data_IF_529624784990
#
_entry.id   IF_529624784990
#
_cell.length_a   1.000
_cell.length_b   1.000
_cell.length_c   1.000
_cell.angle_alpha   90.00
_cell.angle_beta   90.00
_cell.angle_gamma   90.00
#
_symmetry.space_group_name_H-M   'P 1'
#
loop_
_entity.id
_entity.type
_entity.pdbx_description
1 polymer ?
#
# COMPACT_ATOMS: atom_id res chain seq x y z
N UNK A 1 36.85 -16.95 8.09
CA UNK A 1 35.59 -17.20 7.79
C UNK A 1 34.55 -17.79 8.25
N UNK A 2 33.89 -18.00 9.51
CA UNK A 2 33.74 -18.93 10.44
C UNK A 2 32.38 -19.75 8.98
N UNK A 3 32.24 -21.10 9.11
CA UNK A 3 31.68 -21.60 8.44
C UNK A 3 30.25 -22.05 9.36
N UNK A 4 29.03 -21.46 8.42
CA UNK A 4 27.41 -21.59 9.16
C UNK A 4 27.55 -22.64 9.30
N UNK A 5 26.55 -23.11 11.06
CA UNK A 5 26.73 -24.42 11.13
C UNK A 5 25.35 -25.00 10.45
N UNK A 6 25.45 -26.11 10.31
CA UNK A 6 24.68 -27.02 9.58
C UNK A 6 23.73 -27.78 10.48
N UNK A 7 22.29 -28.39 9.88
CA UNK A 7 21.72 -28.95 10.73
C UNK A 7 21.89 -30.64 10.40
N UNK A 8 21.52 -30.88 11.39
CA UNK A 8 21.72 -32.29 11.32
C UNK A 8 20.26 -33.40 12.33
N UNK A 9 20.81 -34.36 11.89
CA UNK A 9 19.71 -35.61 13.13
C UNK A 9 20.44 -36.61 13.38
N UNK A 10 20.73 -36.76 14.98
CA UNK A 10 21.34 -37.78 15.24
C UNK A 10 20.24 -39.21 15.23
N UNK A 11 19.25 -39.72 14.45
CA UNK A 11 18.75 -40.72 14.46
C UNK A 11 18.91 -41.57 13.07
N UNK A 12 18.81 -42.84 13.39
CA UNK A 12 18.73 -43.87 12.00
C UNK A 12 17.38 -44.08 11.35
N UNK A 13 16.63 -42.89 11.61
CA UNK A 13 15.40 -43.25 11.25
C UNK A 13 15.17 -43.14 9.57
N UNK A 14 14.50 -43.92 8.95
CA UNK A 14 14.48 -44.06 7.39
C UNK A 14 13.54 -42.37 6.77
N UNK A 15 12.72 -42.28 7.67
CA UNK A 15 12.15 -40.75 7.21
C UNK A 15 12.16 -39.85 7.84
N UNK A 16 13.64 -39.57 8.66
CA UNK A 16 14.51 -38.05 8.88
C UNK A 16 13.89 -37.02 8.17
N UNK A 17 14.01 -37.18 6.54
CA UNK A 17 13.51 -36.31 5.91
C UNK A 17 12.04 -35.86 5.38
N UNK A 18 11.51 -37.14 5.28
CA UNK A 18 9.99 -36.94 4.76
C UNK A 18 9.02 -36.22 5.54
N UNK A 19 8.88 -35.17 5.64
CA UNK A 19 7.93 -34.73 6.41
C UNK A 19 6.24 -34.68 5.81
N UNK A 20 6.06 -35.67 4.55
CA UNK A 20 4.52 -36.05 4.51
C UNK A 20 4.31 -37.53 5.08
N UNK A 21 5.25 -38.10 5.90
CA UNK A 21 4.79 -39.16 6.72
C UNK A 21 5.19 -39.26 8.12
N UNK A 22 5.11 -37.78 8.25
CA UNK A 22 5.14 -37.12 10.28
C UNK A 22 6.51 -36.97 10.39
N UNK A 23 7.47 -37.92 9.54
CA UNK A 23 9.02 -37.68 10.14
C UNK A 23 9.34 -38.33 10.98
N UNK A 24 10.84 -38.59 11.41
CA UNK A 24 10.85 -39.06 13.07
C UNK A 24 10.70 -37.82 13.83
N UNK A 25 10.34 -38.86 14.84
CA UNK A 25 9.78 -38.10 16.40
C UNK A 25 11.22 -37.20 16.91
N UNK A 26 11.90 -36.86 16.14
CA UNK A 26 13.33 -36.54 16.88
C UNK A 26 13.87 -34.93 15.89
N UNK A 27 14.27 -34.10 17.19
CA UNK A 27 14.58 -32.60 16.64
C UNK A 27 16.04 -32.81 16.18
N UNK A 28 16.29 -31.52 15.14
CA UNK A 28 17.35 -31.12 14.39
C UNK A 28 18.05 -30.80 15.66
N UNK A 29 19.26 -30.97 15.21
CA UNK A 29 20.82 -30.17 16.05
C UNK A 29 21.40 -29.06 15.39
N UNK A 30 22.24 -28.35 16.04
CA UNK A 30 23.66 -28.03 15.03
C UNK A 30 24.28 -28.27 16.64
N UNK A 31 25.49 -27.74 15.92
CA UNK A 31 26.94 -27.39 16.66
C UNK A 31 27.11 -25.87 16.58
N UNK A 32 27.39 -25.20 17.84
CA UNK A 32 27.91 -24.00 17.91
C UNK A 32 29.13 -24.05 18.72
N UNK A 33 30.26 -22.87 18.23
CA UNK A 33 30.97 -22.42 19.30
C UNK A 33 31.44 -21.69 19.99
N UNK A 34 31.06 -21.78 21.50
CA UNK A 34 30.86 -20.93 22.74
C UNK A 34 32.05 -19.94 22.43
N UNK A 35 31.89 -18.69 23.19
CA UNK A 35 32.96 -17.86 23.51
C UNK A 35 34.14 -17.94 23.42
N UNK A 36 34.73 -19.43 24.51
CA UNK A 36 35.22 -19.64 24.44
C UNK A 36 36.23 -20.93 24.12
N UNK A 37 35.72 -20.30 22.80
CA UNK A 37 36.27 -21.38 21.82
C UNK A 37 35.61 -23.36 21.95
N UNK A 38 35.03 -23.10 22.78
CA UNK A 38 34.34 -25.06 22.88
C UNK A 38 33.70 -25.29 21.79
N UNK A 39 33.40 -26.38 21.00
CA UNK A 39 32.44 -26.85 20.28
C UNK A 39 30.80 -27.39 20.98
N UNK A 40 30.14 -26.99 21.83
CA UNK A 40 29.02 -27.59 22.09
C UNK A 40 27.77 -27.63 20.99
N UNK A 41 27.02 -28.93 21.50
CA UNK A 41 25.95 -29.10 20.57
C UNK A 41 24.28 -28.28 21.02
N UNK A 42 23.20 -27.99 20.29
CA UNK A 42 22.04 -26.99 20.81
C UNK A 42 21.00 -28.11 19.60
N UNK A 43 20.27 -27.88 19.97
CA UNK A 43 19.08 -29.01 19.33
C UNK A 43 17.71 -27.51 19.08
N UNK A 44 17.12 -27.40 18.07
CA UNK A 44 16.32 -26.51 17.45
C UNK A 44 15.42 -26.90 18.06
N UNK A 45 14.53 -26.44 18.83
CA UNK A 45 13.51 -27.40 19.77
C UNK A 45 11.85 -26.76 18.62
N UNK A 46 11.16 -27.82 18.74
CA UNK A 46 9.92 -28.17 17.74
C UNK A 46 10.32 -28.28 16.30
N UNK A 47 11.43 -28.75 15.91
CA UNK A 47 12.06 -29.55 14.72
C UNK A 47 11.46 -30.42 14.28
N UNK A 48 10.54 -31.08 15.41
CA UNK A 48 10.45 -32.34 14.96
C UNK A 48 9.18 -32.35 13.41
N UNK A 49 9.44 -32.94 12.26
CA UNK A 49 8.63 -33.47 11.56
C UNK A 49 9.08 -32.32 9.90
N UNK A 50 10.07 -31.27 10.45
CA UNK A 50 10.44 -30.40 9.35
C UNK A 50 11.46 -30.99 8.64
N UNK A 51 12.17 -30.62 7.10
CA UNK A 51 12.62 -31.01 6.57
C UNK A 51 13.98 -30.45 7.10
N UNK A 52 15.14 -31.07 6.92
CA UNK A 52 16.59 -30.15 6.64
C UNK A 52 16.62 -28.93 5.76
N UNK A 53 16.13 -28.46 5.25
CA UNK A 53 15.72 -27.10 4.69
C UNK A 53 15.38 -26.13 5.23
N UNK A 54 14.09 -26.91 6.28
CA UNK A 54 13.36 -26.14 7.19
C UNK A 54 14.37 -25.32 7.96
N UNK A 55 14.40 -26.69 8.71
CA UNK A 55 15.67 -26.64 10.18
C UNK A 55 16.33 -25.60 9.69
N UNK A 56 17.31 -25.63 8.88
CA UNK A 56 18.55 -24.89 8.76
C UNK A 56 18.03 -23.31 8.14
N UNK A 57 16.92 -23.00 7.62
CA UNK A 57 16.22 -21.73 7.55
C UNK A 57 15.91 -21.21 8.33
N UNK A 58 15.44 -22.08 9.75
CA UNK A 58 14.92 -21.42 11.19
C UNK A 58 16.69 -21.41 11.65
N UNK A 59 17.97 -21.70 11.24
CA UNK A 59 18.74 -21.71 12.03
C UNK A 59 19.66 -20.34 11.51
N UNK A 60 19.57 -20.21 10.26
CA UNK A 60 19.96 -18.75 9.03
C UNK A 60 19.57 -17.61 9.35
N UNK A 61 18.25 -17.75 10.18
CA UNK A 61 17.56 -16.61 10.53
C UNK A 61 18.38 -16.39 12.37
N UNK A 62 18.99 -16.86 12.83
CA UNK A 62 19.76 -16.38 14.32
C UNK A 62 21.15 -15.97 13.48
N UNK A 63 21.18 -14.79 14.41
CA UNK A 63 22.39 -14.33 15.14
C UNK A 63 23.31 -15.44 15.28
N UNK A 64 24.42 -14.98 14.27
CA UNK A 64 25.95 -16.29 14.94
C UNK A 64 26.09 -16.14 16.82
N UNK A 65 25.92 -17.30 17.02
CA UNK A 65 26.17 -17.01 18.96
C UNK A 65 24.93 -16.75 19.38
N UNK A 66 23.73 -16.26 18.87
CA UNK A 66 22.66 -16.72 19.81
C UNK A 66 22.02 -17.62 20.63
N UNK A 67 22.47 -18.08 21.52
CA UNK A 67 21.78 -19.03 22.36
C UNK A 67 20.34 -18.91 21.78
N UNK A 68 19.70 -20.01 21.61
CA UNK A 68 18.59 -20.49 21.77
C UNK A 68 18.52 -20.98 23.44
N UNK A 69 18.24 -19.98 24.16
CA UNK A 69 17.66 -20.00 25.70
C UNK A 69 16.53 -20.86 25.54
N UNK A 70 15.89 -21.61 26.31
CA UNK A 70 14.57 -22.04 26.49
C UNK A 70 13.49 -20.95 26.45
N UNK A 71 12.96 -20.64 25.22
CA UNK A 71 11.60 -19.73 25.06
C UNK A 71 10.55 -19.80 26.65
N UNK A 72 11.59 -19.51 27.87
CA UNK A 72 11.00 -19.30 29.04
C UNK A 72 10.08 -17.84 28.87
N UNK A 73 9.77 -17.40 28.37
CA UNK A 73 8.68 -16.15 28.18
C UNK A 73 7.28 -16.53 28.12
N UNK A 74 7.13 -16.12 29.42
CA UNK A 74 5.28 -16.29 29.64
C UNK A 74 4.93 -14.96 29.04
N UNK A 75 5.27 -14.38 27.97
CA UNK A 75 4.72 -13.06 27.09
C UNK A 75 3.75 -13.44 26.80
N UNK A 76 2.48 -12.67 26.81
CA UNK A 76 1.52 -12.70 26.01
C UNK A 76 1.23 -11.46 24.71
N UNK A 77 0.24 -12.22 24.17
CA UNK A 77 0.42 -11.58 22.85
C UNK A 77 0.20 -9.80 22.73
N UNK A 78 -0.95 -9.51 23.79
CA UNK A 78 -1.12 -8.23 24.38
C UNK A 78 0.18 -7.94 24.86
N UNK A 79 1.64 -7.91 25.35
CA UNK A 79 2.76 -7.86 25.82
C UNK A 79 3.55 -7.56 24.82
N UNK A 80 3.67 -8.61 23.93
CA UNK A 80 4.77 -8.44 22.31
C UNK A 80 4.29 -7.42 21.99
N UNK A 81 2.97 -7.36 21.26
CA UNK A 81 2.25 -6.63 20.49
C UNK A 81 2.57 -4.95 20.61
N UNK A 82 2.58 -4.44 22.23
CA UNK A 82 2.23 -3.52 22.45
C UNK A 82 4.12 -3.16 22.63
N UNK A 83 4.90 -3.99 22.83
CA UNK A 83 6.37 -3.68 22.86
C UNK A 83 7.09 -3.59 21.61
N UNK A 84 6.15 -4.89 20.10
CA UNK A 84 6.03 -4.24 18.74
C UNK A 84 5.92 -2.94 18.29
N UNK A 85 4.99 -2.45 18.73
CA UNK A 85 4.45 -1.14 18.64
C UNK A 85 5.36 -0.09 18.78
N UNK A 86 6.20 -0.10 19.94
CA UNK A 86 6.43 0.96 20.44
C UNK A 86 8.25 1.07 19.83
N UNK A 87 8.65 0.16 19.03
CA UNK A 87 9.52 -0.07 18.27
C UNK A 87 9.32 -0.24 16.42
N UNK A 88 8.08 -0.01 16.21
CA UNK A 88 7.66 0.22 14.94
C UNK A 88 8.35 1.84 14.50
N UNK A 89 8.99 1.37 13.26
CA UNK A 89 9.67 2.74 12.55
C UNK A 89 8.68 2.64 11.14
N UNK A 90 7.71 2.70 11.20
CA UNK A 90 6.58 3.22 10.13
C UNK A 90 5.79 4.46 10.01
N UNK A 91 5.41 4.71 8.98
CA UNK A 91 4.34 6.47 8.70
C UNK A 91 3.35 5.96 9.86
N UNK A 92 3.16 7.39 10.87
CA UNK A 92 2.66 7.70 11.60
C UNK A 92 0.84 7.29 11.52
N UNK A 93 0.26 7.39 10.48
CA UNK A 93 -0.88 6.78 9.61
C UNK A 93 -0.91 5.32 9.89
N UNK A 94 0.05 4.55 9.66
CA UNK A 94 0.68 3.03 9.56
C UNK A 94 0.48 2.82 11.21
N UNK A 95 0.92 3.46 11.93
CA UNK A 95 1.42 3.07 13.59
C UNK A 95 -0.48 3.03 13.74
N UNK A 96 -1.05 4.32 13.44
CA UNK A 96 -1.86 4.32 13.99
C UNK A 96 -2.91 3.25 13.78
N UNK A 97 -3.03 2.71 12.28
CA UNK A 97 -3.91 1.88 11.88
C UNK A 97 -3.52 0.12 12.49
N UNK A 98 -1.95 0.43 13.00
CA UNK A 98 -1.40 -0.91 13.71
C UNK A 98 -2.24 -0.89 14.82
N UNK A 99 -1.78 0.13 15.59
CA UNK A 99 -2.43 0.43 16.99
C UNK A 99 -3.91 0.33 17.20
N UNK A 100 -4.96 0.53 15.98
CA UNK A 100 -6.28 0.13 15.99
C UNK A 100 -6.37 -1.19 15.70
N UNK A 101 -5.42 -2.13 15.04
CA UNK A 101 -6.16 -3.25 14.60
C UNK A 101 -5.85 -4.40 15.63
N UNK A 102 -4.51 -3.51 16.50
CA UNK A 102 -3.65 -4.37 17.62
C UNK A 102 -5.09 -4.28 18.60
N UNK A 103 -5.67 -3.09 19.17
CA UNK A 103 -6.18 -3.08 20.25
C UNK A 103 -7.84 -2.95 20.18
N UNK A 104 -8.56 -3.23 19.14
CA UNK A 104 -9.81 -3.64 18.49
C UNK A 104 -10.41 -4.87 18.00
N UNK A 105 -9.47 -5.53 17.18
CA UNK A 105 -9.39 -6.99 16.83
C UNK A 105 -8.30 -7.70 17.21
N UNK A 106 -7.02 -8.11 17.09
CA UNK A 106 -6.33 -8.32 17.95
C UNK A 106 -6.39 -9.06 19.21
N UNK A 107 -6.28 -8.24 20.57
CA UNK A 107 -5.75 -8.05 21.49
C UNK A 107 -7.09 -9.09 22.26
N UNK A 108 -8.60 -8.62 21.52
CA UNK A 108 -9.74 -9.51 21.90
C UNK A 108 -9.87 -11.17 21.93
N UNK A 109 -9.20 -11.17 20.96
CA UNK A 109 -9.18 -12.90 20.23
C UNK A 109 -7.68 -13.28 20.58
N UNK A 110 -6.51 -12.51 20.97
CA UNK A 110 -5.23 -12.91 21.30
C UNK A 110 -4.60 -12.81 22.18
N UNK A 111 -4.95 -11.42 23.13
CA UNK A 111 -3.83 -10.33 23.98
C UNK A 111 -3.46 -11.39 25.21
N UNK A 112 -4.31 -12.41 25.68
CA UNK A 112 -4.36 -13.08 26.74
C UNK A 112 -3.61 -14.00 26.45
N UNK A 113 -3.47 -14.60 25.54
CA UNK A 113 -2.95 -15.87 25.18
C UNK A 113 -1.28 -15.72 25.55
N UNK A 114 -0.91 -16.68 25.66
CA UNK A 114 0.92 -17.02 25.73
C UNK A 114 1.01 -17.29 24.57
N UNK A 115 2.58 -16.24 24.23
CA UNK A 115 2.98 -16.34 22.43
C UNK A 115 2.91 -17.84 21.85
N UNK A 116 4.12 -18.44 23.25
CA UNK A 116 4.33 -19.77 22.76
C UNK A 116 3.14 -21.37 22.91
N UNK A 117 2.16 -20.64 22.82
CA UNK A 117 0.86 -21.79 23.23
C UNK A 117 -0.13 -21.08 21.79
N UNK A 118 0.13 -20.02 20.82
CA UNK A 118 -0.54 -20.06 19.93
C UNK A 118 -0.09 -20.83 18.97
N UNK A 119 -1.11 -22.04 18.48
CA UNK A 119 -0.70 -23.21 16.89
C UNK A 119 -1.55 -22.74 15.84
N UNK A 120 -0.94 -23.39 14.73
CA UNK A 120 -1.68 -23.33 13.62
C UNK A 120 -3.11 -23.53 13.28
N UNK A 121 -3.21 -24.71 13.86
CA UNK A 121 -4.87 -24.48 13.97
C UNK A 121 -6.06 -23.54 14.55
N UNK A 122 -5.24 -23.07 15.98
CA UNK A 122 -6.07 -21.59 16.21
C UNK A 122 -5.84 -20.96 15.27
N UNK A 123 -4.99 -20.48 14.25
CA UNK A 123 -5.33 -19.37 13.60
C UNK A 123 -5.38 -19.65 12.43
N UNK A 124 -5.87 -20.65 11.96
CA UNK A 124 -6.61 -21.36 10.75
C UNK A 124 -7.91 -21.22 11.16
N UNK A 125 -8.51 -21.96 12.50
CA UNK A 125 -10.12 -21.71 12.95
C UNK A 125 -10.30 -19.96 12.99
N UNK A 126 -9.15 -19.16 13.48
CA UNK A 126 -9.78 -17.80 13.31
C UNK A 126 -9.76 -16.81 11.89
N UNK A 127 -9.00 -17.42 11.00
CA UNK A 127 -9.39 -17.00 9.70
C UNK A 127 -10.52 -16.94 8.99
N UNK A 128 -11.14 -18.58 9.68
CA UNK A 128 -12.49 -19.03 9.01
C UNK A 128 -13.29 -18.40 9.96
N UNK A 129 -12.92 -17.98 11.25
CA UNK A 129 -14.15 -16.80 11.95
C UNK A 129 -14.52 -15.81 11.03
N UNK A 130 -13.38 -15.09 10.91
CA UNK A 130 -13.20 -13.88 10.12
C UNK A 130 -13.53 -13.61 8.53
N UNK A 131 -13.88 -14.65 7.91
CA UNK A 131 -14.24 -15.04 6.77
C UNK A 131 -16.12 -15.11 6.60
N UNK A 132 -16.31 -15.56 7.74
CA UNK A 132 -17.45 -16.08 8.00
C UNK A 132 -18.68 -14.79 8.39
N UNK A 133 -17.82 -13.83 9.27
CA UNK A 133 -17.89 -12.81 9.45
C UNK A 133 -19.18 -11.99 8.87
N UNK A 134 -20.17 -11.75 9.13
CA UNK A 134 -20.73 -10.40 7.95
C UNK A 134 -20.61 -9.08 8.04
N UNK A 135 -20.01 -8.83 9.48
CA UNK A 135 -19.94 -7.39 9.84
C UNK A 135 -18.92 -7.25 9.29
N UNK A 136 -17.33 -7.67 8.80
CA UNK A 136 -16.15 -7.10 8.35
C UNK A 136 -16.21 -7.48 6.79
N UNK A 137 -15.73 -6.73 6.35
CA UNK A 137 -15.17 -7.07 4.72
C UNK A 137 -14.04 -7.99 4.75
N UNK A 138 -14.09 -8.63 4.32
CA UNK A 138 -12.94 -9.54 4.10
C UNK A 138 -11.27 -8.94 3.63
N UNK A 139 -11.46 -7.53 3.17
CA UNK A 139 -10.25 -6.84 3.35
C UNK A 139 -9.94 -6.26 4.17
N UNK A 140 -10.28 -5.89 5.01
CA UNK A 140 -10.76 -5.24 6.39
C UNK A 140 -9.84 -6.39 7.56
N UNK A 141 -11.03 -7.25 7.03
CA UNK A 141 -10.03 -8.61 7.73
C UNK A 141 -8.70 -9.48 7.47
N UNK A 142 -7.96 -8.98 5.75
CA UNK A 142 -6.86 -9.33 5.33
C UNK A 142 -6.31 -8.36 6.07
N UNK A 143 -6.42 -7.20 6.26
CA UNK A 143 -5.85 -6.30 7.32
C UNK A 143 -5.31 -6.33 8.47
N UNK A 144 -6.54 -6.87 9.11
CA UNK A 144 -6.06 -7.84 10.76
C UNK A 144 -5.20 -8.74 10.27
N UNK A 145 -5.40 -9.92 9.47
CA UNK A 145 -4.13 -10.45 9.37
C UNK A 145 -3.27 -10.45 8.99
N UNK A 146 -2.41 -9.29 8.28
CA UNK A 146 -1.15 -8.52 7.65
C UNK A 146 -0.88 -8.35 8.88
N UNK A 147 -1.14 -7.30 10.14
CA UNK A 147 -1.18 -7.27 10.77
C UNK A 147 -0.23 -8.43 12.32
N UNK A 148 -1.23 -9.49 12.33
CA UNK A 148 -1.27 -10.51 13.01
C UNK A 148 0.29 -11.04 12.78
N UNK A 149 0.41 -11.51 11.51
CA UNK A 149 1.55 -12.49 10.84
C UNK A 149 2.91 -11.37 11.28
N UNK A 150 2.59 -9.92 11.00
CA UNK A 150 3.91 -9.01 11.17
C UNK A 150 4.71 -9.12 12.58
N UNK A 151 3.74 -9.00 13.81
CA UNK A 151 3.42 -9.24 15.17
C UNK A 151 4.26 -10.77 15.54
N UNK A 152 3.85 -11.99 14.59
CA UNK A 152 4.12 -13.36 14.85
C UNK A 152 5.58 -13.45 14.57
N UNK A 153 6.04 -12.76 13.31
CA UNK A 153 6.98 -12.53 12.34
C UNK A 153 8.29 -12.16 13.36
N UNK A 154 7.83 -11.09 14.01
CA UNK A 154 8.99 -10.53 14.82
C UNK A 154 9.24 -10.86 16.11
N UNK A 155 8.17 -11.52 16.67
CA UNK A 155 8.15 -12.54 17.93
C UNK A 155 9.11 -13.88 17.34
N UNK A 156 9.02 -14.38 16.34
CA UNK A 156 10.08 -15.05 15.73
C UNK A 156 11.27 -14.52 15.60
N UNK A 157 11.55 -13.84 14.85
CA UNK A 157 12.67 -13.37 14.58
C UNK A 157 13.69 -12.72 16.01
N UNK A 158 13.13 -12.26 17.09
CA UNK A 158 13.06 -11.85 18.68
C UNK A 158 13.46 -13.13 19.60
N UNK A 159 13.52 -14.44 18.62
CA UNK A 159 13.33 -15.62 19.52
C UNK A 159 12.57 -15.55 21.10
N UNK A 160 11.07 -15.15 20.14
CA UNK A 160 10.30 -15.06 21.86
C UNK A 160 9.33 -16.63 21.32
N UNK A 161 9.24 -16.97 20.06
CA UNK A 161 8.32 -18.24 19.97
C UNK A 161 9.49 -18.83 18.78
N UNK A 162 9.33 -20.34 18.98
CA UNK A 162 10.27 -21.32 18.24
C UNK A 162 10.12 -21.86 17.08
N UNK A 163 8.75 -21.35 16.92
CA UNK A 163 8.27 -21.37 15.39
C UNK A 163 7.26 -20.28 14.70
N UNK A 164 6.76 -20.70 13.71
CA UNK A 164 5.93 -19.70 13.28
C UNK A 164 4.45 -20.21 13.27
N UNK A 165 3.76 -19.72 14.26
CA UNK A 165 2.21 -20.15 13.91
C UNK A 165 0.97 -20.03 12.57
N UNK A 166 1.65 -18.89 11.65
CA UNK A 166 0.88 -18.45 10.46
C UNK A 166 1.74 -19.11 8.80
N UNK A 167 2.89 -19.76 9.99
CA UNK A 167 3.12 -20.50 8.32
C UNK A 167 2.62 -21.50 7.25
N UNK A 168 2.86 -21.07 6.24
CA UNK A 168 1.54 -21.89 5.24
C UNK A 168 0.02 -21.73 6.10
N UNK A 169 -0.44 -20.54 6.35
CA UNK A 169 -1.67 -20.34 6.57
C UNK A 169 -2.29 -19.43 5.61
N UNK A 170 -3.26 -19.38 5.12
CA UNK A 170 -3.93 -18.14 3.90
C UNK A 170 -4.46 -17.58 4.90
N UNK A 171 -4.50 -15.90 4.19
CA UNK A 171 -5.03 -15.08 4.82
C UNK A 171 -6.90 -15.12 4.77
N UNK A 172 -7.78 -14.10 4.92
CA UNK A 172 -9.03 -14.05 4.55
C UNK A 172 -8.91 -14.03 2.58
N UNK A 173 -9.69 -14.62 2.15
CA UNK A 173 -9.58 -14.30 1.11
C UNK A 173 -10.31 -12.90 0.22
N UNK A 174 -9.52 -12.26 -0.19
CA UNK A 174 -10.17 -11.12 -0.87
C UNK A 174 -10.79 -11.51 -2.54
N UNK A 175 -11.83 -11.18 -3.18
CA UNK A 175 -12.11 -10.97 -4.36
C UNK A 175 -11.42 -9.78 -4.80
N UNK A 176 -11.01 -9.97 -6.15
CA UNK A 176 -10.39 -8.91 -7.17
C UNK A 176 -12.01 -8.15 -7.05
N UNK A 177 -11.40 -6.77 -6.88
CA UNK A 177 -12.32 -5.68 -7.12
C UNK A 177 -12.32 -5.31 -8.26
N UNK A 178 -13.35 -4.73 -8.71
CA UNK A 178 -13.15 -4.54 -10.36
C UNK A 178 -13.34 -2.56 -9.65
N UNK A 179 -12.40 -2.04 -10.11
CA UNK A 179 -12.61 -0.43 -9.74
C UNK A 179 -13.77 0.22 -10.85
N UNK A 180 -14.55 1.16 -10.26
CA UNK A 180 -15.38 1.85 -11.42
C UNK A 180 -15.13 2.73 -11.83
N UNK A 181 -14.95 2.83 -13.50
CA UNK A 181 -14.87 3.42 -14.25
C UNK A 181 -15.99 4.16 -14.85
N UNK A 182 -15.52 5.80 -14.72
CA UNK A 182 -16.61 6.94 -14.94
C UNK A 182 -16.73 6.76 -16.21
N UNK A 183 -17.83 6.99 -17.07
CA UNK A 183 -17.97 7.59 -18.46
C UNK A 183 -17.64 8.62 -18.49
N UNK A 184 -17.08 9.57 -19.65
CA UNK A 184 -17.16 10.98 -19.79
C UNK A 184 -18.25 11.84 -19.55
N UNK A 185 -19.39 10.89 -20.15
CA UNK A 185 -20.56 11.99 -19.49
C UNK A 185 -21.12 11.88 -18.21
N UNK A 186 -20.55 10.48 -17.61
CA UNK A 186 -20.60 10.67 -15.79
C UNK A 186 -19.66 11.93 -14.99
N UNK A 187 -18.66 12.07 -15.31
CA UNK A 187 -17.21 13.10 -15.33
C UNK A 187 -18.01 14.20 -15.24
N UNK A 188 -18.89 14.27 -16.39
CA UNK A 188 -19.25 16.07 -16.65
C UNK A 188 -20.39 16.33 -16.06
N UNK A 189 -21.41 15.27 -15.81
CA UNK A 189 -22.31 15.79 -14.87
C UNK A 189 -21.86 15.30 -13.38
N UNK A 190 -21.14 14.81 -12.98
CA UNK A 190 -20.52 15.45 -11.61
C UNK A 190 -20.20 16.79 -11.30
N UNK A 191 -19.30 17.40 -12.51
CA UNK A 191 -18.48 18.48 -12.80
C UNK A 191 -19.82 19.62 -12.45
N UNK A 192 -20.79 19.32 -13.68
CA UNK A 192 -21.94 20.39 -13.31
C UNK A 192 -23.15 20.32 -11.93
N UNK A 193 -23.37 19.15 -11.60
CA UNK A 193 -24.10 18.93 -10.46
C UNK A 193 -23.44 19.07 -9.20
N UNK A 194 -22.06 19.39 -8.84
CA UNK A 194 -20.88 19.46 -7.96
C UNK A 194 -20.91 20.61 -7.52
N UNK A 195 -20.86 21.75 -6.11
CA UNK A 195 -21.39 22.40 -5.51
C UNK A 195 -19.93 23.45 -6.31
N UNK A 196 -20.22 24.38 -6.58
CA UNK A 196 -19.73 25.60 -7.52
C UNK A 196 -17.68 25.74 -6.70
N UNK A 197 -17.99 25.84 -5.15
CA UNK A 197 -16.23 25.99 -4.67
C UNK A 197 -15.81 24.45 -4.89
N UNK A 198 -15.89 23.64 -4.96
CA UNK A 198 -15.51 22.21 -5.08
C UNK A 198 -15.31 21.55 -6.45
N UNK A 199 -15.90 22.03 -7.62
CA UNK A 199 -16.28 21.24 -8.35
C UNK A 199 -15.10 20.88 -9.24
N UNK A 200 -14.08 21.34 -8.76
CA UNK A 200 -12.58 21.62 -9.74
C UNK A 200 -11.80 20.51 -9.42
N UNK A 201 -12.42 19.94 -7.90
CA UNK A 201 -11.68 18.80 -7.03
C UNK A 201 -11.76 17.12 -7.88
N UNK A 202 -13.38 17.15 -8.32
CA UNK A 202 -13.15 15.55 -8.76
C UNK A 202 -13.02 16.00 -10.07
N UNK A 203 -12.64 17.22 -10.55
CA UNK A 203 -12.13 17.38 -12.35
C UNK A 203 -10.64 16.77 -12.33
N UNK A 204 -9.95 17.56 -10.74
CA UNK A 204 -8.65 17.23 -10.49
C UNK A 204 -8.55 15.60 -10.61
N UNK A 205 -9.26 14.67 -10.14
CA UNK A 205 -9.22 13.22 -9.95
C UNK A 205 -9.69 12.62 -11.38
N UNK A 206 -10.31 13.16 -12.47
CA UNK A 206 -10.35 12.42 -13.65
C UNK A 206 -9.38 13.17 -14.56
N UNK A 207 -8.99 14.40 -14.37
CA UNK A 207 -8.57 14.78 -15.64
C UNK A 207 -6.94 14.82 -15.43
N UNK A 208 -6.65 14.72 -13.70
CA UNK A 208 -5.28 14.88 -13.99
C UNK A 208 -4.72 13.48 -12.87
N UNK A 209 -5.69 12.34 -12.81
CA UNK A 209 -5.31 11.29 -11.83
C UNK A 209 -4.84 11.49 -10.35
N UNK A 210 -5.62 12.80 -10.04
CA UNK A 210 -4.80 12.54 -8.44
C UNK A 210 -6.02 12.20 -7.51
N UNK A 211 -4.82 11.68 -6.17
CA UNK A 211 -5.70 10.76 -5.07
C UNK A 211 -6.28 11.93 -4.37
N UNK A 212 -7.82 11.71 -3.70
CA UNK A 212 -8.31 12.55 -3.30
C UNK A 212 -7.67 13.70 -2.27
N UNK A 213 -6.41 13.17 -1.55
CA UNK A 213 -5.73 14.17 -0.16
C UNK A 213 -4.84 14.74 -1.20
N UNK A 214 -4.65 14.77 -2.26
CA UNK A 214 -3.55 15.62 -3.35
C UNK A 214 -4.47 16.67 -4.29
N UNK A 215 -5.87 15.98 -4.44
CA UNK A 215 -6.67 17.02 -4.75
C UNK A 215 -7.27 18.52 -4.28
N UNK A 216 -7.34 18.21 -2.73
CA UNK A 216 -7.53 19.16 -2.25
C UNK A 216 -6.71 19.63 -1.55
N UNK A 217 -5.08 19.34 -2.04
CA UNK A 217 -4.28 20.20 -1.33
C UNK A 217 -3.96 21.17 -2.29
N UNK A 218 -4.17 21.45 -3.49
CA UNK A 218 -3.81 21.99 -4.83
C UNK A 218 -3.47 23.65 -4.34
N UNK A 219 -2.79 24.21 -4.47
CA UNK A 219 -2.43 25.40 -3.81
C UNK A 219 -2.05 26.22 -5.43
N UNK A 220 -1.97 28.00 -5.18
CA UNK A 220 -1.80 28.29 -6.74
C UNK A 220 -0.08 27.92 -7.12
N UNK A 221 0.47 27.98 -6.19
CA UNK A 221 1.99 28.02 -6.48
C UNK A 221 2.54 26.69 -7.44
N UNK A 222 1.49 25.71 -7.43
CA UNK A 222 1.81 24.49 -8.04
C UNK A 222 1.23 24.05 -9.39
N UNK A 223 0.63 25.44 -10.29
CA UNK A 223 0.07 25.61 -11.03
C UNK A 223 0.60 26.45 -12.10
N UNK A 224 1.34 26.03 -13.34
CA UNK A 224 1.67 26.62 -14.30
C UNK A 224 0.76 26.61 -15.55
N UNK A 225 -0.13 27.39 -15.85
CA UNK A 225 -1.31 27.57 -17.26
C UNK A 225 -0.27 27.52 -17.98
N UNK A 226 1.14 28.56 -18.72
CA UNK A 226 1.59 28.51 -19.38
C UNK A 226 2.33 27.38 -19.96
N UNK A 227 2.55 26.47 -19.30
CA UNK A 227 3.53 25.26 -19.76
C UNK A 227 1.83 24.02 -19.03
N UNK A 228 1.01 24.42 -18.72
CA UNK A 228 0.14 23.76 -18.87
C UNK A 228 0.76 22.02 -17.88
N UNK A 229 1.04 22.44 -16.62
CA UNK A 229 1.40 21.52 -15.85
C UNK A 229 1.12 22.07 -14.11
N UNK A 230 1.07 20.61 -13.83
CA UNK A 230 0.09 20.55 -12.22
C UNK A 230 1.69 19.98 -11.68
N UNK A 231 2.35 20.72 -10.96
CA UNK A 231 3.59 19.82 -9.65
C UNK A 231 2.93 19.64 -8.42
N UNK A 232 2.51 18.99 -8.65
CA UNK A 232 1.23 17.94 -7.36
C UNK A 232 2.83 17.32 -6.05
N UNK A 233 2.97 18.11 -5.02
CA UNK A 233 3.78 17.96 -3.75
C UNK A 233 3.22 18.05 -2.98
N UNK A 234 1.98 18.26 -2.16
CA UNK A 234 1.23 18.11 -1.44
C UNK A 234 0.34 17.57 -1.08
N UNK A 235 -0.41 17.22 -0.07
CA UNK A 235 -1.67 16.37 0.29
C UNK A 235 -2.59 16.62 1.94
N UNK A 236 -3.45 16.58 1.77
CA UNK A 236 -3.94 17.36 2.96
C UNK A 236 -3.92 15.89 3.75
N UNK A 237 -3.33 15.74 5.42
CA UNK A 237 -3.19 14.95 6.36
C UNK A 237 -4.24 15.47 7.69
N UNK A 238 -4.64 14.48 8.04
CA UNK A 238 -5.32 14.48 10.01
C UNK A 238 -5.13 13.34 10.53
N UNK A 239 -4.32 14.34 11.31
CA UNK A 239 -3.07 13.18 12.19
C UNK A 239 -3.61 13.56 14.06
N UNK A 240 -3.25 12.75 14.93
CA UNK A 240 -2.74 13.42 15.83
C UNK A 240 -1.91 14.64 16.45
N UNK A 241 -0.85 14.86 15.38
CA UNK A 241 0.61 15.59 15.41
C UNK A 241 -0.37 16.73 14.68
N UNK A 242 -1.20 16.59 13.70
CA UNK A 242 -2.13 17.92 13.50
C UNK A 242 -3.09 18.44 14.08
N UNK A 243 -3.47 17.64 15.49
CA UNK A 243 -4.49 17.89 16.32
C UNK A 243 -5.74 17.80 15.43
N UNK A 244 -5.59 16.88 14.28
CA UNK A 244 -6.95 16.39 14.03
C UNK A 244 -7.45 17.27 13.14
N UNK A 245 -6.89 18.40 12.75
CA UNK A 245 -6.85 19.81 12.07
C UNK A 245 -6.77 19.09 10.54
N UNK A 246 -7.08 19.58 9.33
CA UNK A 246 -7.08 19.33 8.16
C UNK A 246 -5.68 20.22 8.17
N UNK A 247 -4.44 19.38 7.49
CA UNK A 247 -3.08 20.46 7.28
C UNK A 247 -2.51 19.44 5.95
N UNK A 248 -1.92 20.90 5.36
CA UNK A 248 -0.91 20.62 4.33
C UNK A 248 0.34 20.18 4.77
N UNK A 249 0.68 18.46 4.04
CA UNK A 249 2.09 18.46 4.00
C UNK A 249 2.76 18.57 2.72
N UNK A 250 3.98 18.76 2.47
CA UNK A 250 4.81 18.93 1.74
C UNK A 250 5.56 17.38 1.43
N UNK A 251 4.84 16.24 1.69
CA UNK A 251 5.19 14.99 1.08
C UNK A 251 3.84 13.96 0.39
N UNK A 252 4.18 13.52 -0.66
CA UNK A 252 3.45 12.67 -1.06
C UNK A 252 3.99 10.98 -0.78
N UNK A 253 2.88 10.31 -0.79
CA UNK A 253 2.60 9.02 0.04
C UNK A 253 3.75 8.16 -0.95
N UNK A 254 4.07 8.38 -1.83
CA UNK A 254 4.38 7.21 -2.75
C UNK A 254 5.92 7.48 -3.32
N UNK A 255 6.42 8.70 -3.33
CA UNK A 255 7.93 8.86 -4.07
C UNK A 255 8.63 8.89 -2.90
N UNK A 256 9.90 7.95 -2.73
CA UNK A 256 11.10 8.38 -1.65
C UNK A 256 12.10 9.21 -2.57
N UNK A 257 12.24 9.67 -3.71
CA UNK A 257 13.28 10.54 -4.10
C UNK A 257 13.06 11.66 -4.77
N UNK A 258 11.91 11.67 -5.24
CA UNK A 258 10.70 12.83 -6.26
C UNK A 258 9.47 13.06 -4.83
N UNK A 259 9.87 14.06 -3.90
CA UNK A 259 8.65 14.83 -3.48
C UNK A 259 7.32 15.11 -4.30
N UNK A 260 7.39 15.28 -5.72
CA UNK A 260 6.51 15.91 -6.41
C UNK A 260 6.36 14.70 -7.91
N UNK A 261 5.44 14.71 -8.35
CA UNK A 261 5.30 14.54 -9.86
C UNK A 261 4.45 16.02 -10.81
N UNK A 262 4.78 15.94 -11.72
CA UNK A 262 4.72 16.71 -13.01
C UNK A 262 2.95 16.06 -13.83
N UNK A 263 2.07 16.52 -13.71
CA UNK A 263 1.24 15.94 -14.14
C UNK A 263 0.69 16.94 -15.71
N UNK A 264 0.49 16.69 -17.00
CA UNK A 264 -0.50 17.35 -18.06
C UNK A 264 -1.22 17.97 -17.68
N UNK A 265 -1.94 19.38 -17.18
CA UNK A 265 -3.57 19.66 -17.79
C UNK A 265 -4.00 19.89 -18.93
N UNK A 266 -4.89 19.71 -18.93
CA UNK A 266 -5.60 19.19 -20.70
C UNK A 266 -6.02 21.02 -20.70
N UNK A 267 -6.02 21.51 -21.71
CA UNK A 267 -6.60 22.93 -21.94
C UNK A 267 -7.86 23.10 -20.95
N UNK A 268 -8.58 22.66 -20.93
CA UNK A 268 -10.06 22.67 -20.67
C UNK A 268 -9.96 22.49 -19.30
N UNK A 269 -9.16 22.27 -18.32
CA UNK A 269 -9.11 22.58 -17.09
C UNK A 269 -8.32 23.69 -16.97
N UNK A 270 -7.05 24.13 -17.55
CA UNK A 270 -6.44 25.06 -17.40
C UNK A 270 -7.49 26.59 -17.80
N UNK A 271 -8.46 26.52 -18.20
CA UNK A 271 -9.56 27.78 -18.73
C UNK A 271 -10.47 27.59 -17.25
N UNK A 272 -10.38 26.45 -16.94
CA UNK A 272 -11.59 26.22 -15.82
C UNK A 272 -10.96 26.67 -14.44
N UNK A 273 -9.66 26.12 -14.16
CA UNK A 273 -9.01 26.56 -13.02
C UNK A 273 -8.50 28.51 -13.20
N UNK A 274 -8.11 28.42 -14.36
CA UNK A 274 -8.11 30.51 -14.30
C UNK A 274 -9.39 30.70 -13.80
N UNK A 275 -10.70 30.36 -14.38
CA UNK A 275 -11.43 30.98 -14.15
C UNK A 275 -12.41 31.20 -12.58
N UNK A 276 -12.09 29.48 -12.16
CA UNK A 276 -12.10 29.41 -10.76
C UNK A 276 -11.39 30.28 -9.91
N UNK A 277 -10.32 30.76 -10.04
CA UNK A 277 -9.23 31.41 -9.42
C UNK A 277 -9.37 33.33 -9.28
N UNK A 278 -10.19 33.46 -10.15
CA UNK A 278 -10.43 34.60 -10.58
C UNK A 278 -11.97 35.10 -9.92
N UNK A 279 -13.10 34.28 -9.97
CA UNK A 279 -14.28 34.13 -9.19
C UNK A 279 -13.86 33.73 -7.42
N UNK A 280 -13.07 32.62 -7.37
CA UNK A 280 -13.01 32.67 -5.74
C UNK A 280 -11.20 32.15 -5.55
N UNK A 281 -10.61 33.91 -5.23
CA UNK A 281 -8.81 33.76 -4.81
C UNK A 281 -8.16 32.82 -3.90
N UNK A 282 -7.09 32.09 -4.24
CA UNK A 282 -7.16 31.67 -3.31
C UNK A 282 -5.84 32.07 -1.96
N UNK A 283 -6.46 31.26 -0.94
CA UNK A 283 -6.22 32.09 0.09
C UNK A 283 -5.15 31.44 1.10
N UNK A 284 -4.42 32.33 1.89
CA UNK A 284 -3.06 31.74 2.59
C UNK A 284 -3.87 31.14 3.63
N UNK A 285 -3.05 30.37 4.06
CA UNK A 285 -3.03 29.13 5.39
C UNK A 285 -1.75 28.85 6.28
N UNK A 286 -1.52 29.25 6.87
CA UNK A 286 -0.70 28.70 8.06
C UNK A 286 -0.57 27.53 8.17
N UNK A 287 -1.13 26.60 8.16
CA UNK A 287 -1.68 25.10 8.15
C UNK A 287 -0.73 24.21 7.24
N UNK A 288 0.72 24.66 7.41
CA UNK A 288 1.50 23.88 6.56
C UNK A 288 2.46 23.29 6.99
N UNK A 289 2.95 22.07 7.26
CA UNK A 289 3.83 21.40 7.30
C UNK A 289 5.11 21.24 6.16
N UNK A 290 6.05 21.96 5.99
CA UNK A 290 7.39 21.98 5.27
C UNK A 290 8.33 20.86 5.54
N UNK A 291 9.24 20.54 4.83
CA UNK A 291 10.07 19.30 5.15
C UNK A 291 10.09 17.91 5.40
N UNK A 292 10.77 17.32 4.89
CA UNK A 292 9.91 15.51 5.25
C UNK A 292 11.26 15.18 6.35
N UNK A 293 10.89 15.36 7.40
CA UNK A 293 11.38 14.99 8.63
C UNK A 293 10.57 13.51 8.93
N UNK A 294 11.34 12.96 9.71
CA UNK A 294 10.87 11.40 10.27
C UNK A 294 9.50 11.39 10.23
N UNK A 295 9.21 12.35 11.52
CA UNK A 295 7.84 13.09 12.33
C UNK A 295 7.44 13.90 11.41
N UNK A 296 6.30 14.13 11.76
CA UNK A 296 5.51 15.21 11.57
C UNK A 296 5.44 16.56 12.20
N UNK A 297 6.01 16.31 14.25
CA UNK A 297 6.37 17.22 14.84
C UNK A 297 8.18 18.18 14.58
N UNK A 298 8.50 17.39 13.72
CA UNK A 298 10.05 17.54 13.42
C UNK A 298 9.84 18.89 12.15
N UNK A 299 8.31 18.45 11.47
CA UNK A 299 9.04 19.26 10.10
C UNK A 299 8.53 20.82 11.05
N UNK A 300 9.05 21.98 9.87
CA UNK A 300 8.99 23.28 9.80
C UNK A 300 7.32 23.97 9.28
N UNK A 301 6.82 24.41 9.93
CA UNK A 301 5.27 25.40 9.44
C UNK A 301 5.78 26.18 9.01
N UNK A 302 5.01 26.58 7.80
CA UNK A 302 5.30 27.62 6.62
C UNK A 302 3.63 27.82 6.13
N UNK A 303 3.79 28.90 4.89
CA UNK A 303 2.62 29.23 4.26
C UNK A 303 2.40 28.64 3.35
N UNK A 304 1.11 28.65 2.57
CA UNK A 304 0.51 28.65 1.14
C UNK A 304 -0.99 29.19 1.09
N UNK A 305 -0.71 29.11 -0.44
CA UNK A 305 -2.49 29.82 -0.95
C UNK A 305 -2.78 28.60 -1.32
N UNK A 306 -4.24 28.26 -0.66
CA UNK A 306 -4.67 27.18 -1.20
C UNK A 306 -5.71 27.63 -2.43
N UNK A 307 -6.50 26.39 -3.14
CA UNK A 307 -7.16 26.98 -4.02
C UNK A 307 -8.85 26.40 -3.04
N UNK A 308 -8.71 25.83 -2.63
CA UNK A 308 -10.31 24.91 -1.76
C UNK A 308 -10.45 25.24 -0.48
N UNK A 309 -11.63 25.66 -0.14
CA UNK A 309 -11.63 25.88 1.35
C UNK A 309 -13.46 25.46 1.58
N UNK A 310 -13.48 25.08 2.57
CA UNK A 310 -14.96 24.81 3.37
C UNK A 310 -15.59 26.20 3.41
N UNK A 311 -17.01 25.86 3.67
CA UNK A 311 -17.85 27.07 4.20
C UNK A 311 -17.80 28.05 4.88
N UNK A 312 -16.73 26.77 6.20
CA UNK A 312 -16.24 27.79 7.06
C UNK A 312 -14.89 28.17 7.08
N UNK A 313 -14.30 28.39 5.73
CA UNK A 313 -12.99 28.79 5.68
C UNK A 313 -11.37 28.37 6.47
N UNK A 314 -11.85 27.15 6.30
CA UNK A 314 -11.08 25.74 6.57
C UNK A 314 -10.45 25.21 5.54
N UNK A 315 -9.66 24.78 5.25
CA UNK A 315 -9.34 23.60 4.71
C UNK A 315 -10.33 22.34 4.52
N UNK A 316 -10.17 21.51 3.83
CA UNK A 316 -11.53 20.64 3.22
C UNK A 316 -10.67 19.74 3.98
N UNK A 317 -11.61 18.50 4.90
CA UNK A 317 -11.04 17.52 5.52
C UNK A 317 -11.89 16.65 4.61
N UNK A 318 -10.77 15.32 4.32
CA UNK A 318 -11.84 14.12 3.55
C UNK A 318 -12.90 13.92 3.83
N UNK A 319 -13.22 13.45 5.27
CA UNK A 319 -14.84 12.89 5.35
C UNK A 319 -15.83 13.79 5.13
N UNK A 320 -15.70 15.14 5.43
CA UNK A 320 -16.60 15.84 5.22
C UNK A 320 -16.65 16.45 3.89
N UNK A 321 -15.56 15.99 2.69
CA UNK A 321 -16.14 15.99 0.94
C UNK A 321 -16.93 15.07 0.69
N UNK A 322 -16.39 13.86 1.51
CA UNK A 322 -16.91 12.37 1.00
C UNK A 322 -18.57 12.81 1.57
N UNK A 323 -18.78 13.18 2.60
CA UNK A 323 -20.18 12.83 3.16
C UNK A 323 -20.96 14.29 2.84
N UNK A 324 -20.77 15.49 2.64
CA UNK A 324 -21.50 16.58 2.50
C UNK A 324 -21.18 16.90 1.12
N UNK A 325 -20.25 16.47 -0.12
CA UNK A 325 -20.47 16.82 -1.14
C UNK A 325 -20.05 15.83 -2.27
N UNK A 326 -19.47 14.74 -2.27
CA UNK A 326 -19.09 13.25 -2.79
C UNK A 326 -20.35 12.72 -3.03
N UNK A 327 -20.32 11.81 -2.52
CA UNK A 327 -22.08 11.34 -1.94
C UNK A 327 -23.37 11.67 -1.72
N UNK A 328 -23.47 12.75 -1.62
CA UNK A 328 -25.14 13.66 -2.13
C UNK A 328 -24.65 13.92 -3.65
N UNK A 329 -23.60 14.17 -4.39
CA UNK A 329 -23.43 14.44 -5.58
C UNK A 329 -24.07 12.85 -6.51
N UNK A 330 -23.18 12.23 -6.15
CA UNK A 330 -23.40 10.53 -6.82
C UNK A 330 -24.75 10.07 -6.59
N UNK A 331 -25.57 9.76 -5.36
CA UNK A 331 -27.10 10.15 -4.98
C UNK A 331 -27.83 10.33 -5.91
N UNK A 332 -27.90 11.89 -6.32
CA UNK A 332 -28.40 13.00 -6.90
C UNK A 332 -28.79 12.34 -8.54
N UNK A 333 -26.99 12.18 -8.73
CA UNK A 333 -27.27 11.37 -10.39
C UNK A 333 -27.31 10.05 -10.88
N UNK A 334 -27.59 9.19 -9.49
CA UNK A 334 -28.06 7.84 -9.39
C UNK A 334 -26.75 7.22 -9.71
N UNK A 335 -25.56 7.71 -10.01
CA UNK A 335 -24.17 6.65 -10.24
C UNK A 335 -23.91 5.72 -9.02
N UNK A 336 -24.11 4.51 -9.30
CA UNK A 336 -23.67 3.59 -8.47
C UNK A 336 -22.85 2.14 -9.02
N UNK A 337 -21.94 1.48 -8.62
CA UNK A 337 -21.47 0.33 -9.02
C UNK A 337 -22.63 -1.28 -9.44
N UNK A 338 -22.26 -2.08 -10.27
CA UNK A 338 -23.27 -2.87 -10.18
C UNK A 338 -23.35 -3.55 -8.95
N UNK A 339 -23.04 -3.61 -7.82
CA UNK A 339 -23.62 -4.06 -6.77
C UNK A 339 -24.90 -3.17 -5.61
N UNK A 340 -24.61 -2.04 -6.60
CA UNK A 340 -25.21 -0.76 -6.13
C UNK A 340 -24.68 0.16 -4.63
N UNK A 341 -23.67 0.55 -4.61
CA UNK A 341 -22.52 1.08 -4.33
C UNK A 341 -22.21 2.25 -4.67
N UNK A 342 -21.83 3.02 -4.55
CA UNK A 342 -22.02 4.59 -4.70
C UNK A 342 -19.59 4.53 -5.19
N UNK A 343 -19.16 4.69 -6.27
CA UNK A 343 -18.13 4.80 -6.28
C UNK A 343 -16.65 5.59 -5.41
N UNK A 344 -15.95 5.69 -5.30
CA UNK A 344 -15.19 6.25 -4.40
C UNK A 344 -14.61 7.60 -5.19
N UNK A 345 -13.86 8.25 -5.00
CA UNK A 345 -13.21 9.18 -5.16
C UNK A 345 -11.82 8.79 -6.42
N UNK A 346 -11.55 7.88 -5.38
CA UNK A 346 -10.25 6.98 -6.20
C UNK A 346 -10.31 6.50 -7.24
N UNK A 347 -11.92 6.29 -7.64
CA UNK A 347 -12.18 5.53 -9.05
C UNK A 347 -12.01 6.72 -10.25
N UNK A 348 -12.34 7.52 -9.57
CA UNK A 348 -11.81 9.10 -10.58
C UNK A 348 -10.50 8.64 -11.65
N UNK A 349 -9.82 8.36 -10.63
CA UNK A 349 -7.82 8.24 -11.00
C UNK A 349 -8.13 6.66 -11.94
N UNK A 350 -9.06 5.88 -10.91
CA UNK A 350 -8.92 4.33 -11.97
C UNK A 350 -9.60 4.98 -13.44
N UNK A 351 -10.04 5.73 -13.58
CA UNK A 351 -10.71 6.33 -14.53
C UNK A 351 -10.07 6.83 -15.91
N UNK A 352 -9.02 8.22 -14.95
CA UNK A 352 -7.58 8.70 -15.62
C UNK A 352 -7.15 7.51 -16.37
N UNK A 353 -6.13 6.86 -15.58
CA UNK A 353 -5.52 5.76 -16.05
C UNK A 353 -5.90 4.39 -17.13
N UNK A 354 -7.27 4.46 -17.03
CA UNK A 354 -8.02 3.78 -17.86
C UNK A 354 -7.79 4.13 -19.26
N UNK A 355 -8.54 5.38 -19.39
CA UNK A 355 -8.71 6.45 -20.15
C UNK A 355 -7.31 6.49 -20.82
N UNK A 356 -6.35 6.80 -19.94
CA UNK A 356 -4.87 7.27 -20.87
C UNK A 356 -4.31 6.18 -21.31
N UNK A 357 -3.85 4.60 -20.60
CA UNK A 357 -3.51 3.35 -21.40
C UNK A 357 -4.60 2.73 -22.68
N UNK A 358 -5.76 2.88 -22.55
CA UNK A 358 -6.76 2.98 -23.74
C UNK A 358 -6.44 3.80 -24.51
N UNK A 359 -6.51 5.02 -24.47
CA UNK A 359 -5.36 6.06 -25.88
C UNK A 359 -3.67 5.86 -25.98
N UNK A 360 -3.59 4.54 -25.34
CA UNK A 360 -2.03 4.44 -25.91
C UNK A 360 -1.01 4.86 -25.26
N UNK A 361 -1.41 5.59 -23.83
CA UNK A 361 0.23 6.12 -23.12
C UNK A 361 0.48 5.30 -22.76
N UNK A 362 1.94 5.37 -23.01
CA UNK A 362 3.08 4.39 -22.55
C UNK A 362 2.93 3.97 -20.63
N UNK A 363 2.93 2.79 -20.32
CA UNK A 363 2.70 2.66 -19.13
C UNK A 363 3.62 3.59 -17.90
N UNK A 364 4.65 3.97 -18.40
CA UNK A 364 5.48 4.38 -17.94
C UNK A 364 5.43 5.73 -17.00
N UNK A 365 5.00 6.49 -18.34
CA UNK A 365 4.27 8.15 -18.29
C UNK A 365 3.65 7.95 -17.57
N UNK A 366 2.56 7.18 -17.69
CA UNK A 366 1.37 7.30 -16.59
C UNK A 366 1.70 6.68 -15.26
N UNK A 367 2.36 6.10 -14.99
CA UNK A 367 2.79 5.63 -13.63
C UNK A 367 3.78 6.81 -13.06
N UNK A 368 4.73 7.52 -13.84
CA UNK A 368 5.45 8.96 -13.18
C UNK A 368 4.15 9.59 -13.10
N UNK A 369 2.97 10.11 -13.88
CA UNK A 369 1.85 11.33 -13.54
C UNK A 369 1.48 11.04 -12.60
N UNK A 370 0.74 9.48 -12.09
CA UNK A 370 0.01 9.35 -10.77
C UNK A 370 0.72 9.13 -9.67
N UNK A 371 2.13 8.41 -10.17
CA UNK A 371 2.73 8.01 -8.74
C UNK A 371 2.67 7.13 -7.86
N UNK A 372 2.73 6.13 -8.85
CA UNK A 372 2.76 4.71 -9.04
C UNK A 372 3.89 3.82 -9.49
N UNK A 373 4.20 2.43 -9.28
CA UNK A 373 5.42 1.87 -9.86
C UNK A 373 4.42 1.11 -11.41
N UNK A 374 5.22 1.39 -11.91
CA UNK A 374 4.63 0.41 -13.60
C UNK A 374 4.21 -1.24 -13.05
N UNK A 375 5.04 -1.86 -11.78
CA UNK A 375 4.31 -3.29 -11.80
C UNK A 375 3.17 -3.10 -11.03
N UNK A 376 2.83 -1.86 -10.04
CA UNK A 376 1.61 -1.51 -9.98
C UNK A 376 0.18 -1.76 -10.45
N UNK A 377 0.86 -0.89 -11.65
CA UNK A 377 -0.01 -0.49 -12.60
C UNK A 377 -0.49 -1.80 -13.87
N UNK A 378 0.29 -2.45 -13.74
CA UNK A 378 0.04 -3.72 -14.49
C UNK A 378 -0.58 -4.76 -13.72
N UNK A 379 -0.18 -4.59 -12.66
CA UNK A 379 -0.86 -5.67 -11.43
C UNK A 379 -2.79 -5.51 -11.63
N UNK A 380 -3.27 -3.84 -11.53
CA UNK A 380 -4.06 -3.57 -11.91
C UNK A 380 -5.21 -3.63 -12.93
N UNK A 381 -4.13 -2.82 -13.91
CA UNK A 381 -4.72 -3.04 -15.65
C UNK A 381 -3.88 -3.93 -16.49
N UNK A 382 -3.53 -5.11 -16.01
CA UNK A 382 -3.40 -5.74 -16.83
C UNK A 382 -4.31 -6.36 -18.46
N UNK A 383 -5.66 -6.11 -17.66
CA UNK A 383 -6.37 -6.56 -18.48
C UNK A 383 -7.09 -5.45 -19.79
N UNK A 384 -6.54 -4.44 -19.50
CA UNK A 384 -6.35 -2.97 -20.49
C UNK A 384 -5.32 -3.00 -21.59
N UNK A 385 -4.45 -3.93 -20.61
CA UNK A 385 -3.05 -3.79 -22.14
C UNK A 385 -3.09 -5.07 -23.07
N UNK A 386 -4.10 -5.91 -22.42
CA UNK A 386 -3.96 -7.01 -23.55
C UNK A 386 -4.45 -6.95 -24.87
N UNK A 387 -5.81 -5.63 -24.69
CA UNK A 387 -6.73 -5.60 -26.19
C UNK A 387 -5.78 -4.40 -27.07
N UNK A 388 -4.11 -4.63 -27.21
CA UNK A 388 -4.01 -4.00 -28.26
C UNK A 388 -3.95 -5.10 -29.46
N UNK A 389 -5.10 -4.88 -29.69
CA UNK A 389 -5.13 -6.31 -31.44
C UNK A 389 -4.85 -5.38 -32.68
N UNK A 390 -4.65 -4.42 -32.12
CA UNK A 390 -3.83 -3.55 -33.59
C UNK A 390 -2.45 -3.66 -33.47
N UNK A 391 -1.72 -4.12 -32.65
CA UNK A 391 -0.09 -4.11 -32.38
C UNK A 391 0.08 -4.91 -33.43
N UNK A 392 -0.77 -6.31 -33.64
CA UNK A 392 0.02 -7.04 -34.99
C UNK A 392 0.01 -6.36 -36.27
N UNK A 393 -1.31 -4.96 -36.52
CA UNK A 393 -0.64 -4.29 -37.33
C UNK A 393 0.24 -3.54 -37.55
N UNK A 394 0.26 -2.71 -36.71
CA UNK A 394 1.49 -1.70 -35.83
C UNK A 394 3.00 -2.47 -36.69
N UNK A 395 3.19 -4.06 -36.20
CA UNK A 395 4.34 -4.57 -36.15
C UNK A 395 4.22 -5.20 -37.39
N UNK A 396 3.56 -5.67 -37.94
CA UNK A 396 3.54 -5.68 -39.62
C UNK A 396 3.61 -4.22 -40.49
N UNK A 397 3.62 -2.85 -40.05
CA UNK A 397 3.75 -1.85 -40.65
C UNK A 397 5.09 -1.54 -40.69
N UNK A 398 5.80 -1.98 -39.76
CA UNK A 398 7.23 -1.14 -38.76
C UNK A 398 7.81 -2.59 -39.51
N UNK A 399 7.85 -3.93 -39.79
CA UNK A 399 8.53 -4.28 -40.03
C UNK A 399 8.79 -4.73 -41.74
N UNK A 400 7.58 -4.26 -42.67
CA UNK A 400 7.41 -4.82 -43.92
C UNK A 400 7.60 -3.61 -44.87
N UNK A 401 7.57 -2.78 -44.20
CA UNK A 401 8.29 -1.11 -44.64
C UNK A 401 9.78 -1.23 -45.22
N UNK A 402 10.09 -1.67 -46.41
CA UNK A 402 11.41 -1.93 -47.01
C UNK A 402 11.64 -0.58 -47.37
N UNK A 403 13.21 -0.13 -46.95
CA UNK A 403 13.10 1.26 -47.19
C UNK A 403 13.17 1.64 -49.42
N UNK A 404 12.75 1.97 -49.87
CA UNK A 404 12.80 2.49 -50.97
C UNK A 404 14.45 2.50 -51.86
N UNK A 405 14.63 1.43 -52.60
CA UNK A 405 16.20 1.45 -53.27
C UNK A 405 16.61 2.56 -53.84
N UNK A 406 17.10 3.41 -53.26
CA UNK A 406 17.80 4.70 -54.19
C UNK A 406 17.92 4.08 -55.77
N UNK A 407 17.12 4.83 -56.60
CA UNK A 407 17.83 4.38 -57.87
C UNK A 407 18.85 4.92 -57.94
N UNK A 408 19.86 4.12 -58.96
CA UNK A 408 21.26 4.42 -58.74
C UNK A 408 20.65 5.20 -59.94
N UNK A 409 22.05 6.38 -60.61
CA UNK A 409 21.99 7.02 -61.53
C UNK A 409 21.95 6.18 -63.00
N UNK A 410 21.82 5.87 -63.93
CA UNK A 410 22.08 5.09 -64.78
C UNK A 410 23.26 6.21 -65.62
N UNK A 411 24.64 5.66 -65.02
CA UNK A 411 25.17 6.49 -66.35
C UNK A 411 25.28 6.46 -67.64
N UNK A 412 25.78 7.41 -68.29
CA UNK A 412 25.28 7.80 -69.60
C UNK A 412 26.51 7.24 -70.63
#
# INVERSE_FOLDING_TARGET
VARKPTVYKRCDCPDQNRPKKGGCGHSWSYNRTTDEGSRTRATIPESVGLTQAQAQAILDGMAPGAALEPVETNLTFKQWAADWLSRRRAKEISVASYETAVRVHLNPRWGSKRLRTIRKAQVEAWVQEMEANPDVANSTAEGHWKVFKMIIKDALQNGKIASNPTYEVDGPYVAESTSYVFSPDECWAIYDEFPKRYRLIPMLGFACGLRQAEALAVCDDVIDTDSKLLTVRRQILRTKETRYSPTLVDRLKTSPRLNTKDVPIPPYLVDALEGFMEQQPPRVTQNVLWEHKKTLTECKRGTARALFWSARNNLICRNHFNDDAWKPTLRKLGIKDEKGNLPTFHDLRHTFISTCLQNGIPEHTVAAWVGDSVEELRRTYSHLLRDHADTHGAIAASLTARPARAAQPVAA
#
